data_IF_678175309772
#
_entry.id   IF_678175309772
#
_cell.length_a   1.000
_cell.length_b   1.000
_cell.length_c   1.000
_cell.angle_alpha   90.00
_cell.angle_beta   90.00
_cell.angle_gamma   90.00
#
_symmetry.space_group_name_H-M   'P 1'
#
loop_
_entity.id
_entity.type
_entity.pdbx_description
1 polymer ?
#
# COMPACT_ATOMS: atom_id res chain seq x y z
N UNK A 1 29.17 11.99 62.75
CA UNK A 1 27.56 11.50 61.77
C UNK A 1 27.43 12.27 60.79
N UNK A 2 27.51 12.53 59.45
CA UNK A 2 26.99 13.36 58.60
C UNK A 2 27.12 12.32 56.74
N UNK A 3 26.78 11.71 56.52
CA UNK A 3 26.37 10.98 55.24
C UNK A 3 26.34 11.55 54.08
N UNK A 4 26.57 12.39 53.48
CA UNK A 4 26.57 12.87 52.39
C UNK A 4 26.06 12.41 50.97
N UNK A 5 24.79 12.29 50.77
CA UNK A 5 24.57 11.24 49.80
C UNK A 5 24.57 11.90 48.44
N UNK A 6 25.19 11.45 47.36
CA UNK A 6 25.81 11.62 46.01
C UNK A 6 24.62 11.96 44.89
N UNK A 7 24.32 12.70 44.95
CA UNK A 7 23.05 13.34 43.84
C UNK A 7 23.03 13.31 42.96
N UNK A 8 23.52 12.07 41.81
CA UNK A 8 24.12 12.09 40.09
C UNK A 8 22.85 12.91 39.90
N UNK A 9 23.15 13.25 38.45
CA UNK A 9 22.40 14.31 37.40
C UNK A 9 21.63 13.47 36.53
N UNK A 10 22.31 12.20 36.33
CA UNK A 10 21.31 11.32 35.08
C UNK A 10 20.27 10.62 35.53
N UNK A 11 19.74 10.42 36.82
CA UNK A 11 18.97 9.57 36.91
C UNK A 11 16.99 10.34 36.65
N UNK A 12 17.64 11.95 37.12
CA UNK A 12 16.72 12.63 37.27
C UNK A 12 16.04 13.16 35.71
N UNK A 13 16.77 12.80 34.81
CA UNK A 13 16.74 13.35 33.11
C UNK A 13 15.64 11.89 32.81
N UNK A 14 16.14 11.26 33.42
CA UNK A 14 15.18 9.47 32.43
C UNK A 14 14.05 9.59 33.51
N UNK A 15 13.81 9.91 34.35
CA UNK A 15 12.32 10.16 35.45
C UNK A 15 11.70 11.49 34.44
N UNK A 16 12.18 12.41 34.45
CA UNK A 16 11.60 13.35 33.25
C UNK A 16 11.01 13.12 32.38
N UNK A 17 12.12 12.52 31.40
CA UNK A 17 11.99 11.75 30.23
C UNK A 17 10.65 10.89 30.08
N UNK A 18 10.47 9.57 31.25
CA UNK A 18 9.41 8.79 31.29
C UNK A 18 8.00 9.63 31.57
N UNK A 19 8.20 10.52 32.54
CA UNK A 19 6.95 11.08 32.87
C UNK A 19 6.95 11.71 31.88
N UNK A 20 7.56 12.90 30.87
CA UNK A 20 7.02 13.44 29.77
C UNK A 20 6.42 12.30 28.42
N UNK A 21 6.90 10.79 28.47
CA UNK A 21 6.35 9.95 27.60
C UNK A 21 5.18 9.46 28.02
N UNK A 22 4.93 9.34 29.06
CA UNK A 22 4.16 8.92 30.27
C UNK A 22 2.51 9.77 29.66
N UNK A 23 2.68 11.31 29.82
CA UNK A 23 1.81 12.32 29.49
C UNK A 23 2.01 12.36 27.86
N UNK A 24 2.81 11.93 27.69
CA UNK A 24 2.04 12.32 25.66
C UNK A 24 1.46 10.58 24.87
N UNK A 25 1.50 9.77 26.28
CA UNK A 25 0.77 8.27 25.84
C UNK A 25 -0.66 8.15 26.27
N UNK A 26 -1.35 9.41 27.08
CA UNK A 26 -2.81 9.01 27.09
C UNK A 26 -3.73 9.56 25.85
N UNK A 27 -3.84 9.36 25.32
CA UNK A 27 -4.89 9.74 24.34
C UNK A 27 -5.77 10.52 24.89
N UNK A 28 -5.64 11.66 25.08
CA UNK A 28 -6.99 12.89 25.34
C UNK A 28 -8.59 12.29 24.63
N UNK A 29 -8.99 11.94 25.69
CA UNK A 29 -10.55 11.41 25.33
C UNK A 29 -11.46 12.80 24.87
N UNK A 30 -11.85 12.41 23.62
CA UNK A 30 -12.50 13.28 22.87
C UNK A 30 -13.82 13.46 23.44
N UNK A 31 -14.69 14.31 23.20
CA UNK A 31 -16.16 14.86 23.71
C UNK A 31 -16.69 13.94 23.22
N UNK A 32 -16.84 13.12 22.63
CA UNK A 32 -17.84 11.70 21.99
C UNK A 32 -17.16 10.79 22.64
N UNK A 33 -15.62 10.54 23.42
CA UNK A 33 -15.79 9.51 24.04
C UNK A 33 -16.68 9.47 25.20
N UNK A 34 -16.19 10.47 25.83
CA UNK A 34 -16.63 10.66 27.25
C UNK A 34 -18.27 10.80 26.82
N UNK A 35 -19.05 11.12 25.83
CA UNK A 35 -20.49 11.13 25.87
C UNK A 35 -20.99 9.79 26.10
N UNK A 36 -20.21 9.03 25.13
CA UNK A 36 -20.65 7.57 25.20
C UNK A 36 -20.67 6.60 26.51
N UNK A 37 -18.81 7.16 26.68
CA UNK A 37 -18.66 6.39 28.27
C UNK A 37 -19.71 6.90 29.36
N UNK A 38 -20.14 7.91 29.50
CA UNK A 38 -21.07 8.69 30.79
C UNK A 38 -22.56 8.02 30.35
N UNK A 39 -22.67 8.13 28.79
CA UNK A 39 -24.34 7.80 28.53
C UNK A 39 -24.69 6.21 29.02
N UNK A 40 -23.29 5.25 28.89
CA UNK A 40 -23.71 3.76 28.31
C UNK A 40 -22.97 3.97 30.70
N UNK A 41 -22.57 3.98 30.80
CA UNK A 41 -22.69 3.88 32.40
C UNK A 41 -23.99 4.10 33.36
N UNK A 42 -24.31 5.55 32.65
CA UNK A 42 -25.61 5.84 33.57
C UNK A 42 -27.02 4.73 33.25
N UNK A 43 -27.03 4.48 31.65
CA UNK A 43 -27.78 3.53 31.41
C UNK A 43 -27.78 1.85 32.39
N UNK A 44 -26.56 1.94 32.56
CA UNK A 44 -26.48 0.55 32.99
C UNK A 44 -26.65 0.44 34.49
N UNK A 45 -26.27 1.71 34.81
CA UNK A 45 -26.81 2.07 36.31
C UNK A 45 -28.50 2.15 36.70
N UNK A 46 -28.98 2.61 35.67
CA UNK A 46 -30.83 2.49 35.79
C UNK A 46 -31.23 1.69 35.57
N UNK A 47 -30.73 0.48 34.57
CA UNK A 47 -31.23 -0.74 34.80
C UNK A 47 -30.90 -1.78 35.75
N UNK A 48 -30.04 -1.30 36.29
CA UNK A 48 -29.53 -2.29 37.29
C UNK A 48 -30.37 -1.88 38.77
N UNK A 49 -30.36 -0.30 38.97
CA UNK A 49 -31.49 0.24 39.81
C UNK A 49 -33.28 -0.47 40.35
N UNK A 50 -33.30 -0.63 38.55
CA UNK A 50 -34.84 -0.87 37.85
C UNK A 50 -34.89 -2.36 38.72
N UNK A 51 -33.89 -3.49 38.60
CA UNK A 51 -34.18 -4.19 39.10
C UNK A 51 -34.65 -4.50 41.09
N UNK A 52 -34.57 -3.07 41.67
CA UNK A 52 -35.03 -2.97 42.86
C UNK A 52 -36.28 -1.77 42.57
N UNK A 53 -36.39 -1.39 42.05
CA UNK A 53 -37.71 -0.27 41.90
C UNK A 53 -37.38 -0.11 40.50
N UNK A 54 -38.41 -0.30 39.95
CA UNK A 54 -39.29 -0.21 38.10
C UNK A 54 -39.31 1.21 37.24
N UNK A 55 -39.29 2.23 38.75
CA UNK A 55 -39.52 3.72 38.00
C UNK A 55 -37.87 4.15 37.64
N UNK A 56 -37.29 3.53 37.82
CA UNK A 56 -35.62 3.85 37.54
C UNK A 56 -35.54 3.35 35.84
N UNK A 57 -36.42 2.90 35.26
CA UNK A 57 -36.13 2.70 33.64
C UNK A 57 -36.59 4.23 33.35
N UNK A 58 -37.27 4.58 33.68
CA UNK A 58 -37.61 6.56 33.24
C UNK A 58 -36.30 6.98 33.06
N UNK A 59 -35.51 6.93 33.94
CA UNK A 59 -33.90 7.40 33.84
C UNK A 59 -33.39 6.85 32.27
N UNK A 60 -33.00 5.56 32.36
CA UNK A 60 -32.56 5.36 31.08
C UNK A 60 -33.48 5.24 30.02
N UNK A 61 -34.78 5.26 30.01
CA UNK A 61 -35.28 6.10 29.14
C UNK A 61 -34.64 7.32 28.47
N UNK A 62 -34.86 8.60 29.81
CA UNK A 62 -34.49 9.42 29.21
C UNK A 62 -33.00 9.71 28.78
N UNK A 63 -32.22 9.03 29.07
CA UNK A 63 -30.69 8.82 28.86
C UNK A 63 -30.89 8.51 27.07
N UNK A 64 -31.52 7.17 27.33
CA UNK A 64 -31.57 7.13 25.65
C UNK A 64 -31.88 7.67 24.60
N UNK A 65 -33.43 8.55 24.71
CA UNK A 65 -34.19 9.76 24.04
C UNK A 65 -32.58 10.76 23.98
N UNK A 66 -31.98 11.18 25.29
CA UNK A 66 -31.52 12.58 25.03
C UNK A 66 -30.19 12.21 23.83
N UNK A 67 -29.95 10.65 23.89
CA UNK A 67 -28.32 10.42 22.52
C UNK A 67 -29.74 10.15 20.94
N UNK A 68 -30.86 10.04 20.88
CA UNK A 68 -31.58 10.04 20.14
C UNK A 68 -31.53 11.83 19.42
N UNK A 69 -31.91 12.37 20.32
CA UNK A 69 -32.38 13.63 20.20
C UNK A 69 -31.26 14.51 19.41
N UNK A 70 -29.40 13.69 20.37
CA UNK A 70 -28.60 14.60 19.53
C UNK A 70 -28.00 14.35 18.32
N UNK A 71 -28.56 12.93 18.08
CA UNK A 71 -28.18 12.38 16.65
C UNK A 71 -28.29 13.30 15.74
N UNK A 72 -29.61 13.68 15.91
CA UNK A 72 -30.40 14.38 14.55
C UNK A 72 -30.73 15.73 14.76
N UNK A 73 -29.68 16.43 16.39
CA UNK A 73 -29.71 17.77 15.77
C UNK A 73 -28.21 18.25 16.16
N UNK A 74 -28.28 19.08 15.10
CA UNK A 74 -26.67 19.85 15.13
C UNK A 74 -25.71 20.52 16.26
N UNK A 75 -26.56 20.51 17.86
CA UNK A 75 -26.06 21.12 18.90
C UNK A 75 -25.78 19.60 20.00
N UNK A 76 -24.57 19.86 20.12
CA UNK A 76 -24.31 18.98 21.69
C UNK A 76 -24.91 19.37 22.64
N UNK A 77 -26.15 18.90 23.91
CA UNK A 77 -26.89 19.62 24.97
C UNK A 77 -25.64 19.98 25.74
N UNK A 78 -24.77 18.47 26.34
CA UNK A 78 -23.72 18.11 26.95
C UNK A 78 -22.24 18.43 26.89
N UNK A 79 -22.14 19.31 25.44
CA UNK A 79 -21.25 19.85 25.30
C UNK A 79 -20.30 20.47 26.28
N UNK A 80 -20.94 21.47 27.12
CA UNK A 80 -20.00 22.15 27.95
C UNK A 80 -19.90 21.97 29.11
N UNK A 81 -20.31 20.64 29.83
CA UNK A 81 -20.61 20.03 30.58
C UNK A 81 -19.09 18.72 30.57
N UNK A 82 -19.14 18.28 29.20
CA UNK A 82 -17.93 17.28 28.84
C UNK A 82 -17.44 18.42 28.91
N UNK A 83 -16.45 19.51 28.24
CA UNK A 83 -15.65 20.15 28.56
C UNK A 83 -15.25 20.68 29.85
N UNK A 84 -16.09 21.11 31.00
CA UNK A 84 -15.89 21.06 32.34
C UNK A 84 -15.08 19.98 33.34
N UNK A 85 -15.54 18.41 32.51
CA UNK A 85 -15.35 17.21 33.13
C UNK A 85 -13.21 17.42 32.20
N UNK A 86 -13.18 18.05 31.42
CA UNK A 86 -11.74 17.99 30.95
C UNK A 86 -11.48 16.86 29.55
N UNK A 87 -12.79 16.98 29.20
CA UNK A 87 -12.96 16.39 27.41
C UNK A 87 -12.01 17.66 26.55
N UNK A 88 -11.51 17.09 25.28
CA UNK A 88 -11.34 18.63 24.25
C UNK A 88 -11.53 18.66 23.04
N UNK A 89 -12.20 19.27 22.26
CA UNK A 89 -12.58 19.12 21.43
C UNK A 89 -11.25 18.72 20.11
N UNK A 90 -11.68 17.97 19.62
CA UNK A 90 -10.58 16.97 18.61
C UNK A 90 -10.55 17.98 17.42
N UNK A 91 -11.57 19.00 16.95
CA UNK A 91 -11.73 19.28 15.52
C UNK A 91 -11.96 20.71 16.23
N UNK A 92 -11.56 21.90 15.35
CA UNK A 92 -12.26 23.48 15.84
C UNK A 92 -13.67 23.98 15.12
N UNK A 93 -14.58 22.58 15.09
CA UNK A 93 -15.99 22.72 13.37
C UNK A 93 -16.78 23.51 14.71
N UNK A 94 -16.70 23.55 16.11
CA UNK A 94 -17.94 24.28 16.93
C UNK A 94 -17.65 25.63 17.39
N UNK A 95 -18.40 26.14 17.32
CA UNK A 95 -18.14 27.44 18.36
C UNK A 95 -18.80 27.63 19.80
N UNK A 96 -18.25 28.48 20.19
CA UNK A 96 -18.37 28.36 21.80
C UNK A 96 -19.90 28.37 21.98
N UNK A 97 -20.58 27.76 22.59
CA UNK A 97 -21.78 27.79 22.51
C UNK A 97 -22.92 26.10 21.91
N UNK A 98 -21.39 25.66 20.57
CA UNK A 98 -21.70 24.07 20.83
C UNK A 98 -22.36 24.34 19.37
N UNK A 99 -22.61 25.27 18.52
CA UNK A 99 -23.16 25.07 16.88
C UNK A 99 -21.76 25.50 15.56
N UNK A 100 -22.57 24.85 14.80
CA UNK A 100 -20.99 24.26 14.05
C UNK A 100 -20.76 25.37 13.12
N UNK A 101 -19.87 25.91 13.02
CA UNK A 101 -18.86 26.72 11.72
C UNK A 101 -19.34 26.46 10.26
N UNK A 102 -20.14 27.15 10.11
CA UNK A 102 -20.52 26.95 8.49
C UNK A 102 -19.20 27.78 7.84
N UNK A 103 -18.43 26.79 6.96
CA UNK A 103 -17.22 27.12 6.85
C UNK A 103 -16.83 26.32 5.24
N UNK A 104 -17.77 26.93 4.25
CA UNK A 104 -17.45 26.86 3.06
C UNK A 104 -17.46 28.07 1.88
N UNK A 105 -17.42 28.79 2.40
CA UNK A 105 -17.04 30.29 1.02
C UNK A 105 -16.10 31.64 1.16
N UNK A 106 -15.97 32.03 2.75
CA UNK A 106 -14.84 32.71 2.61
C UNK A 106 -13.17 32.01 3.11
N UNK A 107 -13.21 31.06 3.46
CA UNK A 107 -11.76 31.02 3.47
C UNK A 107 -10.97 30.45 1.75
N UNK A 108 -11.86 30.03 1.11
CA UNK A 108 -11.51 29.58 -0.24
C UNK A 108 -10.45 30.80 -0.63
N UNK A 109 -10.57 32.32 -0.71
CA UNK A 109 -9.90 33.15 -1.63
C UNK A 109 -8.79 33.60 -0.46
N UNK A 110 -9.06 33.95 0.90
CA UNK A 110 -7.69 33.69 1.45
C UNK A 110 -6.72 33.03 1.15
N UNK A 111 -6.87 31.93 2.15
CA UNK A 111 -6.48 30.25 1.85
C UNK A 111 -5.24 29.84 0.68
N UNK A 112 -5.69 30.81 -0.83
CA UNK A 112 -5.40 30.77 -1.76
C UNK A 112 -4.30 31.54 -2.57
N UNK A 113 -4.32 32.53 -1.89
CA UNK A 113 -3.10 33.68 -1.74
C UNK A 113 -1.77 33.21 -0.80
N UNK A 114 -2.02 32.43 0.31
CA UNK A 114 -1.06 32.20 0.93
C UNK A 114 -0.22 30.99 0.88
N UNK A 115 -1.40 30.08 0.06
CA UNK A 115 -0.80 28.78 -0.69
C UNK A 115 0.17 29.35 -1.40
N UNK A 116 0.04 29.93 -2.64
CA UNK A 116 0.43 30.33 -3.91
C UNK A 116 2.23 30.89 -3.36
N UNK A 117 1.72 31.19 -2.19
CA UNK A 117 3.31 32.00 -1.53
C UNK A 117 4.32 31.36 -0.55
N UNK A 118 3.13 30.19 0.12
CA UNK A 118 3.97 29.01 0.70
C UNK A 118 4.95 27.86 -0.59
N UNK A 119 3.85 27.90 -1.29
CA UNK A 119 4.37 26.44 -2.76
C UNK A 119 5.57 26.73 -3.12
N UNK A 120 6.42 27.62 -2.86
CA UNK A 120 7.91 28.31 -3.41
C UNK A 120 8.99 27.06 -2.56
N UNK A 121 8.58 26.78 -1.43
CA UNK A 121 9.49 25.96 -0.72
C UNK A 121 9.19 24.37 -1.23
N UNK A 122 10.09 23.92 -1.59
CA UNK A 122 10.52 22.05 -2.77
C UNK A 122 9.57 21.00 -1.64
N UNK A 123 8.10 20.48 -2.58
CA UNK A 123 7.98 19.51 -2.08
C UNK A 123 9.11 18.35 -2.44
N UNK A 124 9.03 17.12 -1.47
CA UNK A 124 9.90 16.07 -1.77
C UNK A 124 9.26 14.93 -2.39
N UNK A 125 9.44 14.78 -3.85
CA UNK A 125 8.82 14.02 -4.52
C UNK A 125 9.07 12.43 -4.05
N UNK A 126 7.38 11.63 -3.64
CA UNK A 126 7.86 10.38 -3.68
C UNK A 126 7.85 9.34 -5.00
N UNK A 127 8.28 8.20 -4.95
CA UNK A 127 8.22 6.99 -5.81
C UNK A 127 7.09 7.09 -6.57
N UNK A 128 6.83 6.49 -7.15
CA UNK A 128 5.54 5.80 -8.00
C UNK A 128 5.48 4.17 -6.94
N UNK A 129 6.41 3.50 -6.61
CA UNK A 129 6.67 2.11 -5.66
C UNK A 129 6.22 2.88 -4.44
N UNK A 130 6.58 4.30 -4.11
CA UNK A 130 6.27 4.31 -2.74
C UNK A 130 4.97 4.99 -2.55
N UNK A 131 4.42 5.37 -3.38
CA UNK A 131 2.77 6.09 -3.42
C UNK A 131 1.75 4.87 -3.41
N UNK A 132 1.99 3.93 -4.03
CA UNK A 132 1.42 2.83 -4.11
C UNK A 132 1.78 1.57 -2.92
N UNK A 133 2.57 1.87 -2.65
CA UNK A 133 3.33 1.25 -1.07
C UNK A 133 2.74 1.60 0.33
N UNK A 134 3.00 2.95 0.26
CA UNK A 134 2.39 3.83 1.52
C UNK A 134 1.28 3.07 2.18
N UNK A 135 0.03 3.02 1.72
CA UNK A 135 -0.85 2.56 1.96
C UNK A 135 -1.56 1.13 2.71
N UNK A 136 -0.01 0.33 2.22
CA UNK A 136 -0.03 -1.11 3.12
C UNK A 136 0.81 -1.01 4.25
N UNK A 137 1.44 0.10 4.31
CA UNK A 137 2.60 0.63 5.38
C UNK A 137 1.65 0.88 6.23
N UNK A 138 0.22 1.38 6.65
CA UNK A 138 -0.63 1.82 7.42
C UNK A 138 -0.82 0.71 8.03
N UNK A 139 -0.81 -0.60 7.65
CA UNK A 139 -2.30 -1.05 8.09
C UNK A 139 -1.16 -2.41 9.15
N UNK A 140 0.10 -2.65 8.46
CA UNK A 140 0.70 -3.48 8.97
C UNK A 140 1.83 -2.65 10.37
N UNK A 141 1.24 -1.35 10.62
CA UNK A 141 1.31 -0.53 12.11
C UNK A 141 0.37 -0.78 12.87
N UNK A 142 -1.09 -0.81 11.99
CA UNK A 142 -2.49 -0.64 13.07
C UNK A 142 -2.86 -1.91 12.94
N UNK A 143 -2.94 -2.51 13.92
CA UNK A 143 -3.64 -3.84 14.23
C UNK A 143 -4.66 -3.66 13.82
N UNK A 144 -4.98 -4.64 12.66
CA UNK A 144 -6.55 -5.26 12.05
C UNK A 144 -7.78 -4.88 11.91
N UNK A 145 -7.68 -4.29 10.72
CA UNK A 145 -8.75 -3.57 10.30
C UNK A 145 -9.65 -5.26 10.00
N UNK A 146 -11.31 -5.09 10.28
CA UNK A 146 -12.21 -6.51 9.73
C UNK A 146 -12.38 -6.09 8.59
N UNK A 147 -12.19 -7.03 7.80
CA UNK A 147 -12.61 -7.01 6.06
C UNK A 147 -14.16 -7.30 6.42
N UNK A 148 -14.88 -6.61 6.11
CA UNK A 148 -16.27 -7.27 5.82
C UNK A 148 -16.45 -7.48 3.43
N UNK A 149 -17.27 -8.14 3.38
CA UNK A 149 -16.50 -9.03 2.20
C UNK A 149 -17.67 -8.27 0.98
N UNK A 150 -17.59 -7.07 0.60
CA UNK A 150 -18.37 -6.61 -0.87
C UNK A 150 -17.07 -5.38 -1.93
N UNK A 151 -16.08 -6.07 -2.36
CA UNK A 151 -15.42 -5.61 -3.39
C UNK A 151 -16.00 -6.13 -4.34
N UNK A 152 -16.47 -5.89 -5.41
CA UNK A 152 -16.97 -6.00 -7.12
C UNK A 152 -15.51 -5.85 -7.48
N UNK A 153 -14.65 -6.61 -8.09
CA UNK A 153 -13.58 -6.74 -9.02
C UNK A 153 -13.74 -5.35 -10.30
N UNK A 154 -13.75 -4.29 -9.57
CA UNK A 154 -14.01 -3.69 -10.84
C UNK A 154 -12.65 -2.85 -11.96
N UNK A 155 -11.91 -4.54 -12.00
CA UNK A 155 -10.73 -4.16 -13.36
C UNK A 155 -10.65 -5.33 -13.81
N UNK A 156 -10.18 -5.41 -15.11
CA UNK A 156 -9.75 -6.73 -15.90
C UNK A 156 -8.38 -6.75 -15.87
N UNK A 157 -7.57 -7.85 -15.83
CA UNK A 157 -6.22 -8.27 -15.82
C UNK A 157 -6.18 -8.78 -17.21
N UNK A 158 -5.55 -8.34 -18.49
CA UNK A 158 -4.75 -9.04 -19.71
C UNK A 158 -3.57 -9.40 -19.55
N UNK A 159 -3.00 -10.09 -20.97
CA UNK A 159 -1.37 -9.78 -21.22
C UNK A 159 -2.05 -9.00 -22.42
N UNK A 160 -0.85 -8.19 -22.34
CA UNK A 160 -0.40 -7.17 -23.00
C UNK A 160 0.44 -7.39 -24.91
N UNK A 161 -0.08 -8.16 -25.51
CA UNK A 161 0.26 -8.84 -26.28
C UNK A 161 -0.19 -8.28 -27.94
N UNK A 162 -0.44 -7.03 -28.01
CA UNK A 162 -0.82 -6.47 -29.11
C UNK A 162 -0.04 -4.64 -29.19
N UNK A 163 0.04 -4.26 -29.39
CA UNK A 163 0.17 -2.95 -30.39
C UNK A 163 -0.41 -1.90 -28.98
N UNK A 164 -1.82 -2.05 -29.11
CA UNK A 164 -2.68 -0.90 -28.40
C UNK A 164 -2.63 -1.28 -27.05
N UNK A 165 -2.71 -2.80 -26.55
CA UNK A 165 -2.45 -2.80 -25.26
C UNK A 165 -0.93 -2.39 -24.79
N UNK A 166 0.15 -2.68 -25.68
CA UNK A 166 1.54 -2.16 -25.19
C UNK A 166 1.95 -0.96 -25.07
N UNK A 167 1.12 -0.56 -26.04
CA UNK A 167 1.36 1.70 -26.20
C UNK A 167 0.43 1.79 -25.12
N UNK A 168 -0.36 1.40 -24.18
CA UNK A 168 -1.04 1.71 -22.96
C UNK A 168 -0.50 1.31 -21.90
N UNK A 169 0.21 0.40 -21.76
CA UNK A 169 1.67 -0.44 -20.48
C UNK A 169 2.25 1.22 -20.56
N UNK A 170 2.78 1.78 -21.83
CA UNK A 170 3.82 2.80 -22.52
C UNK A 170 3.97 4.13 -21.68
N UNK A 171 2.64 4.23 -22.22
CA UNK A 171 1.70 5.42 -21.32
C UNK A 171 2.04 5.62 -20.09
N UNK A 172 1.14 4.24 -19.67
CA UNK A 172 0.72 4.65 -17.80
C UNK A 172 1.99 4.68 -17.51
N UNK A 173 3.08 3.78 -17.87
CA UNK A 173 4.54 3.85 -17.16
C UNK A 173 5.34 5.08 -17.09
N UNK A 174 5.15 6.19 -18.90
CA UNK A 174 5.35 7.43 -18.66
C UNK A 174 4.89 7.94 -17.41
N UNK A 175 3.72 8.31 -17.33
CA UNK A 175 2.74 9.14 -16.87
C UNK A 175 3.38 8.82 -15.76
N UNK A 176 2.97 7.71 -14.55
CA UNK A 176 3.48 7.44 -13.28
C UNK A 176 5.18 7.67 -12.79
N UNK A 177 5.75 7.14 -14.01
CA UNK A 177 7.66 7.60 -13.78
C UNK A 177 7.76 8.77 -14.11
N UNK A 178 7.01 9.79 -14.64
CA UNK A 178 7.16 11.05 -14.87
C UNK A 178 6.94 11.62 -13.59
N UNK A 179 5.78 11.27 -13.10
CA UNK A 179 5.36 12.04 -11.33
C UNK A 179 6.50 12.14 -10.76
N UNK A 180 7.53 10.48 -10.84
CA UNK A 180 8.06 10.36 -9.57
C UNK A 180 9.72 10.18 -9.82
N UNK A 181 9.34 10.92 -10.89
CA UNK A 181 11.01 11.75 -11.51
C UNK A 181 11.80 10.26 -11.62
N UNK A 182 11.25 9.46 -12.53
CA UNK A 182 11.93 8.41 -12.99
C UNK A 182 12.34 8.15 -14.61
N UNK A 183 11.41 9.15 -15.45
CA UNK A 183 11.39 9.71 -16.59
C UNK A 183 11.24 10.67 -16.99
N UNK A 184 11.50 11.29 -18.15
CA UNK A 184 11.30 12.50 -18.44
C UNK A 184 9.56 12.87 -18.20
N UNK A 185 9.44 14.70 -18.06
CA UNK A 185 8.18 14.47 -17.72
C UNK A 185 7.43 15.19 -18.93
N UNK A 186 7.91 14.84 -20.07
CA UNK A 186 7.21 14.42 -21.30
C UNK A 186 6.11 13.63 -21.64
N UNK A 187 4.64 14.02 -21.49
CA UNK A 187 3.83 12.79 -21.71
C UNK A 187 3.24 12.80 -23.14
N UNK A 188 4.12 13.04 -23.91
CA UNK A 188 4.05 12.50 -25.10
C UNK A 188 4.75 11.47 -25.50
N UNK A 189 5.93 10.85 -24.72
CA UNK A 189 6.87 9.69 -25.03
C UNK A 189 5.89 8.89 -24.33
N UNK A 190 6.39 7.75 -24.71
CA UNK A 190 6.09 6.33 -24.34
C UNK A 190 7.19 5.86 -23.59
N UNK A 191 6.98 5.08 -22.06
CA UNK A 191 8.55 5.25 -21.58
C UNK A 191 8.39 3.25 -21.83
N UNK A 192 9.77 2.91 -22.80
CA UNK A 192 10.05 1.80 -23.58
C UNK A 192 11.25 1.30 -23.17
N UNK A 193 11.33 0.09 -22.90
CA UNK A 193 12.65 -0.51 -22.72
C UNK A 193 12.87 -1.36 -23.50
N UNK A 194 14.61 -1.61 -23.37
CA UNK A 194 14.87 -3.07 -24.56
C UNK A 194 14.38 -3.96 -24.38
N UNK A 195 13.91 -4.76 -22.68
CA UNK A 195 13.89 -5.50 -22.34
C UNK A 195 12.23 -5.99 -22.37
N UNK A 196 11.46 -5.22 -23.17
CA UNK A 196 10.12 -5.11 -23.35
C UNK A 196 9.69 -5.92 -24.42
N UNK A 197 10.57 -5.59 -25.50
CA UNK A 197 10.76 -6.66 -26.60
C UNK A 197 11.31 -7.83 -26.68
N UNK A 198 11.75 -8.45 -25.65
CA UNK A 198 12.33 -9.58 -25.87
C UNK A 198 10.84 -10.79 -25.42
N UNK A 199 11.03 -11.63 -26.48
CA UNK A 199 9.85 -12.90 -26.51
C UNK A 199 9.99 -13.56 -25.18
N UNK A 200 10.68 -13.54 -23.59
CA UNK A 200 10.40 -13.85 -22.79
C UNK A 200 10.37 -13.28 -21.67
N UNK A 201 9.24 -11.80 -22.19
CA UNK A 201 8.93 -10.60 -21.50
C UNK A 201 7.66 -11.12 -21.32
N UNK A 202 7.10 -11.02 -20.57
CA UNK A 202 5.60 -11.07 -20.42
C UNK A 202 5.00 -9.69 -19.66
N UNK A 203 4.00 -8.91 -20.22
CA UNK A 203 3.36 -7.83 -19.54
C UNK A 203 2.11 -8.00 -19.41
N UNK A 204 1.57 -8.22 -17.50
CA UNK A 204 -0.05 -7.80 -17.31
C UNK A 204 -0.18 -6.12 -17.25
N UNK A 205 -1.73 -5.94 -17.66
CA UNK A 205 -2.45 -4.67 -17.88
C UNK A 205 -3.18 -5.10 -17.37
N UNK A 206 -3.60 -4.12 -15.97
CA UNK A 206 -4.99 -3.98 -15.69
C UNK A 206 -6.13 -2.59 -16.00
N UNK A 207 -6.94 -2.41 -16.78
CA UNK A 207 -7.55 -2.28 -16.71
C UNK A 207 -9.24 -1.70 -15.97
N UNK A 208 -9.75 -0.27 -15.50
CA UNK A 208 -11.16 -0.81 -14.72
C UNK A 208 -12.40 -0.94 -15.83
N UNK A 209 -13.32 -0.71 -15.32
CA UNK A 209 -14.25 -0.72 -16.19
C UNK A 209 -14.90 0.31 -17.21
N UNK A 210 -14.32 1.15 -17.37
CA UNK A 210 -14.18 2.04 -18.40
C UNK A 210 -13.42 1.98 -19.28
N UNK A 211 -12.55 0.76 -19.10
CA UNK A 211 -11.25 1.00 -20.22
C UNK A 211 -9.86 2.23 -19.70
N UNK A 212 -9.80 2.50 -18.84
CA UNK A 212 -8.93 3.24 -18.48
C UNK A 212 -7.62 2.24 -17.77
N UNK A 213 -6.27 2.45 -18.75
CA UNK A 213 -5.13 1.52 -18.23
C UNK A 213 -5.17 1.93 -16.44
N UNK A 214 -5.36 1.56 -15.23
CA UNK A 214 -4.98 1.58 -14.24
C UNK A 214 -3.51 0.98 -13.17
N UNK A 215 -3.28 -0.03 -14.06
CA UNK A 215 -1.63 -1.12 -13.25
C UNK A 215 -0.99 -1.37 -14.74
N UNK A 216 0.30 -1.97 -14.64
CA UNK A 216 0.61 -2.80 -15.22
C UNK A 216 1.75 -3.55 -14.29
N UNK A 217 2.79 -4.49 -14.26
CA UNK A 217 3.52 -5.39 -14.01
C UNK A 217 3.97 -6.23 -15.28
N UNK A 218 5.35 -6.47 -15.44
CA UNK A 218 6.54 -7.36 -16.08
C UNK A 218 7.44 -8.36 -15.47
N UNK A 219 7.34 -9.40 -16.29
CA UNK A 219 7.90 -10.55 -15.70
C UNK A 219 8.86 -10.62 -17.10
N UNK A 220 10.45 -10.64 -16.91
CA UNK A 220 11.36 -10.78 -17.62
C UNK A 220 12.16 -12.34 -17.51
N UNK A 221 11.79 -12.85 -18.12
CA UNK A 221 13.00 -14.47 -17.81
C UNK A 221 14.34 -14.15 -18.26
N UNK A 222 14.87 -15.57 -17.86
CA UNK A 222 16.63 -15.18 -18.18
C UNK A 222 16.50 -16.56 -19.18
N UNK A 223 15.50 -16.73 -19.70
CA UNK A 223 15.27 -18.01 -20.89
C UNK A 223 16.52 -17.48 -21.98
N UNK A 224 16.66 -16.29 -22.43
CA UNK A 224 16.89 -15.69 -23.78
C UNK A 224 18.18 -14.72 -23.20
N UNK A 225 18.75 -15.22 -21.93
CA UNK A 225 20.14 -14.58 -21.73
C UNK A 225 19.66 -13.68 -20.54
N UNK A 226 20.77 -12.80 -19.49
CA UNK A 226 20.24 -11.74 -18.60
C UNK A 226 19.39 -11.01 -18.22
N UNK A 227 18.64 -11.07 -17.07
CA UNK A 227 17.44 -10.25 -17.03
C UNK A 227 18.14 -9.15 -16.73
N UNK A 228 17.27 -8.23 -16.62
CA UNK A 228 17.49 -6.34 -16.41
C UNK A 228 18.15 -6.22 -15.16
N UNK A 229 17.87 -6.64 -14.15
CA UNK A 229 18.97 -6.88 -12.40
C UNK A 229 20.44 -7.07 -12.91
N UNK A 230 20.39 -8.22 -14.06
CA UNK A 230 22.60 -8.36 -14.24
C UNK A 230 23.14 -7.50 -14.51
N UNK A 231 22.78 -6.05 -14.96
CA UNK A 231 23.40 -5.20 -15.56
C UNK A 231 23.76 -4.57 -13.97
N UNK A 232 23.51 -4.76 -13.09
CA UNK A 232 23.89 -4.34 -11.67
C UNK A 232 24.49 -5.04 -11.08
N UNK A 233 23.72 -6.08 -11.07
CA UNK A 233 23.89 -6.82 -9.44
C UNK A 233 24.48 -8.38 -9.78
N UNK A 234 24.99 -8.39 -11.43
CA UNK A 234 25.68 -9.25 -11.58
C UNK A 234 26.70 -10.41 -10.67
N UNK A 235 27.00 -9.57 -9.86
CA UNK A 235 27.97 -10.09 -8.66
C UNK A 235 27.25 -11.20 -7.53
N UNK A 236 26.47 -10.62 -7.38
CA UNK A 236 25.50 -10.74 -6.42
C UNK A 236 24.25 -11.73 -7.21
N UNK A 237 24.71 -12.26 -8.32
CA UNK A 237 23.63 -13.27 -9.03
C UNK A 237 24.54 -14.38 -9.39
N UNK A 238 26.07 -14.22 -9.25
CA UNK A 238 27.03 -15.24 -9.61
C UNK A 238 26.35 -16.76 -9.24
N UNK A 239 26.69 -17.03 -7.69
CA UNK A 239 25.96 -18.05 -7.44
C UNK A 239 24.93 -18.67 -8.42
N UNK A 240 23.88 -17.89 -8.05
CA UNK A 240 22.41 -18.83 -9.02
C UNK A 240 22.65 -19.08 -10.78
N UNK A 241 23.87 -17.66 -11.51
CA UNK A 241 24.22 -18.53 -12.77
C UNK A 241 24.94 -19.57 -12.67
N UNK A 242 26.04 -19.42 -12.03
CA UNK A 242 26.95 -20.91 -11.93
C UNK A 242 26.09 -22.19 -11.47
N UNK A 243 24.94 -22.13 -10.71
CA UNK A 243 24.28 -23.29 -10.52
C UNK A 243 23.07 -23.22 -11.50
N UNK A 244 22.86 -22.22 -12.62
CA UNK A 244 21.99 -22.62 -14.15
C UNK A 244 20.77 -22.50 -13.49
N UNK A 245 20.37 -21.57 -12.20
CA UNK A 245 19.27 -21.73 -12.15
C UNK A 245 18.23 -20.39 -12.63
N UNK A 246 16.85 -21.01 -13.19
CA UNK A 246 16.08 -20.35 -13.96
C UNK A 246 15.26 -19.13 -12.84
N UNK A 247 15.14 -18.12 -13.53
CA UNK A 247 15.00 -16.47 -12.62
C UNK A 247 14.54 -15.72 -13.40
N UNK A 248 13.43 -15.15 -12.52
CA UNK A 248 12.59 -13.74 -13.46
C UNK A 248 12.90 -12.82 -12.64
N UNK A 249 12.73 -11.87 -13.31
CA UNK A 249 12.64 -10.23 -12.73
C UNK A 249 11.10 -9.92 -12.77
N UNK A 250 10.31 -9.41 -12.02
CA UNK A 250 9.36 -8.48 -11.95
C UNK A 250 10.10 -6.93 -12.17
N UNK A 251 9.53 -6.33 -13.58
CA UNK A 251 9.53 -4.64 -14.01
C UNK A 251 8.46 -4.21 -13.88
N UNK A 252 8.39 -3.22 -14.22
CA UNK A 252 7.34 -2.33 -15.00
C UNK A 252 6.44 -2.69 -13.42
N UNK A 253 6.62 -2.78 -12.29
CA UNK A 253 5.09 -2.45 -11.54
C UNK A 253 4.87 -0.70 -10.92
N UNK A 254 4.19 0.06 -12.07
CA UNK A 254 2.93 1.10 -12.14
C UNK A 254 1.88 0.79 -11.80
N UNK A 255 1.24 1.66 -10.61
CA UNK A 255 -0.16 1.93 -10.38
C UNK A 255 -0.82 3.17 -10.56
N UNK A 256 -1.51 3.74 -11.32
CA UNK A 256 -2.04 4.80 -11.13
C UNK A 256 -2.70 5.26 -9.98
N UNK A 257 -2.52 6.72 -9.90
CA UNK A 257 -3.10 7.40 -8.49
C UNK A 257 -4.81 7.04 -8.49
N UNK A 258 -5.27 7.05 -8.70
CA UNK A 258 -6.88 6.52 -8.44
C UNK A 258 -6.79 5.20 -7.73
N UNK A 259 -5.97 4.33 -8.10
CA UNK A 259 -6.32 3.15 -7.46
C UNK A 259 -4.76 2.49 -6.97
N UNK A 260 -4.05 3.55 -6.24
CA UNK A 260 -2.76 3.04 -5.47
C UNK A 260 -3.27 2.77 -4.13
N UNK A 261 -4.54 2.66 -3.71
CA UNK A 261 -5.37 1.88 -2.76
C UNK A 261 -6.09 0.48 -2.92
N UNK A 262 -6.07 0.77 -3.92
CA UNK A 262 -6.57 -0.93 -3.74
C UNK A 262 -5.75 -2.10 -3.78
N UNK A 263 -6.52 -3.03 -2.58
CA UNK A 263 -5.26 -3.90 -2.20
C UNK A 263 -5.61 -5.30 -3.19
N UNK A 264 -6.46 -5.19 -3.12
CA UNK A 264 -7.30 -6.10 -4.47
C UNK A 264 -6.51 -6.46 -5.50
N UNK A 265 -6.20 -5.10 -6.41
CA UNK A 265 -5.25 -5.02 -7.33
C UNK A 265 -4.27 -5.44 -7.47
N UNK A 266 -2.81 -4.98 -6.37
CA UNK A 266 -1.96 -5.64 -6.23
C UNK A 266 -2.19 -7.08 -5.71
N UNK A 267 -2.81 -7.79 -5.13
CA UNK A 267 -2.96 -9.28 -5.01
C UNK A 267 -2.94 -9.59 -6.36
N UNK A 268 -4.15 -9.16 -6.73
CA UNK A 268 -4.44 -10.06 -8.50
C UNK A 268 -3.45 -10.07 -9.17
N UNK A 269 -3.03 -8.94 -9.54
CA UNK A 269 -1.35 -8.77 -10.13
C UNK A 269 -0.49 -9.70 -9.79
N UNK A 270 -0.36 -10.01 -8.51
CA UNK A 270 0.89 -10.70 -8.05
C UNK A 270 0.66 -11.96 -8.17
N UNK A 271 -1.09 -12.80 -7.93
CA UNK A 271 -1.25 -14.36 -8.57
C UNK A 271 -0.70 -14.12 -10.41
N UNK A 272 -0.88 -13.01 -10.89
CA UNK A 272 -1.02 -13.29 -12.21
C UNK A 272 0.90 -13.55 -12.47
N UNK A 273 1.62 -12.73 -11.79
CA UNK A 273 3.17 -13.13 -11.63
C UNK A 273 3.43 -14.01 -11.08
N UNK A 274 3.32 -14.43 -10.27
CA UNK A 274 3.84 -15.82 -9.36
C UNK A 274 3.09 -17.50 -10.22
N UNK A 275 1.74 -17.29 -11.16
CA UNK A 275 1.40 -18.28 -11.94
C UNK A 275 2.11 -18.14 -12.91
N UNK A 276 2.44 -17.14 -13.56
CA UNK A 276 3.63 -17.05 -14.49
C UNK A 276 5.03 -17.69 -14.32
N UNK A 277 5.60 -17.10 -13.34
CA UNK A 277 6.74 -17.09 -13.06
C UNK A 277 6.98 -19.12 -12.36
N UNK A 278 6.55 -19.22 -11.35
CA UNK A 278 6.44 -20.80 -11.09
C UNK A 278 5.79 -21.48 -11.80
N UNK A 279 4.65 -21.34 -12.05
CA UNK A 279 4.07 -22.74 -12.90
C UNK A 279 3.78 -22.87 -14.18
N UNK A 280 4.09 -21.80 -15.27
CA UNK A 280 4.13 -21.54 -16.42
C UNK A 280 5.71 -21.71 -16.88
N UNK A 281 6.63 -20.87 -16.16
CA UNK A 281 8.02 -21.10 -16.46
C UNK A 281 8.92 -22.23 -15.27
N UNK A 282 8.42 -22.83 -14.82
CA UNK A 282 9.35 -23.48 -13.96
C UNK A 282 10.50 -22.88 -13.20
N UNK A 283 10.31 -21.56 -12.63
CA UNK A 283 11.47 -20.93 -12.41
C UNK A 283 11.78 -21.05 -11.15
N UNK A 284 13.09 -20.87 -10.20
CA UNK A 284 13.44 -21.43 -9.48
C UNK A 284 13.17 -19.87 -8.25
N UNK A 285 13.72 -19.05 -8.88
CA UNK A 285 13.80 -17.38 -7.88
C UNK A 285 13.37 -16.12 -8.79
N UNK A 286 12.46 -15.54 -7.92
CA UNK A 286 12.07 -14.17 -8.95
C UNK A 286 12.90 -13.17 -7.71
N UNK A 287 13.04 -12.10 -8.96
CA UNK A 287 14.03 -10.88 -8.46
C UNK A 287 13.50 -9.79 -8.84
N UNK A 288 13.66 -8.57 -7.49
CA UNK A 288 12.82 -7.51 -7.87
C UNK A 288 14.29 -6.44 -7.69
N UNK A 289 14.03 -5.04 -8.42
CA UNK A 289 15.08 -4.04 -7.81
C UNK A 289 13.74 -2.70 -7.41
N UNK A 290 14.52 -2.34 -6.16
CA UNK A 290 13.55 -2.15 -5.37
C UNK A 290 14.68 -0.48 -5.02
N UNK A 291 13.26 0.72 -5.01
CA UNK A 291 13.91 1.54 -3.82
C UNK A 291 13.98 1.17 -2.54
N UNK A 292 15.47 1.90 -1.95
CA UNK A 292 15.47 1.12 -1.01
C UNK A 292 14.57 1.45 0.44
N UNK A 293 13.98 2.66 0.65
CA UNK A 293 12.55 3.24 1.24
C UNK A 293 11.05 1.25 0.78
N UNK A 294 11.74 0.26 0.04
CA UNK A 294 10.28 -0.48 0.13
C UNK A 294 10.84 -1.71 0.04
N UNK A 295 12.00 -2.25 0.68
CA UNK A 295 12.70 -3.37 0.82
C UNK A 295 11.71 -3.67 2.16
N UNK A 296 11.69 -2.85 2.82
CA UNK A 296 10.76 -3.36 4.33
C UNK A 296 9.36 -4.05 3.88
N UNK A 297 9.07 -3.16 3.22
CA UNK A 297 7.56 -3.85 2.41
C UNK A 297 8.11 -5.21 1.70
N UNK A 298 8.77 -5.33 0.63
CA UNK A 298 8.30 -6.35 0.03
C UNK A 298 8.95 -7.88 0.76
N UNK A 299 10.02 -7.70 1.65
CA UNK A 299 10.48 -8.30 2.92
C UNK A 299 9.11 -9.25 3.53
N UNK A 300 7.93 -7.72 4.68
CA UNK A 300 7.23 -8.30 5.27
C UNK A 300 5.56 -8.76 4.26
N UNK A 301 5.25 -8.69 2.70
CA UNK A 301 4.58 -8.60 2.63
C UNK A 301 4.21 -10.32 1.36
N UNK A 302 5.92 -10.21 0.98
CA UNK A 302 6.36 -11.66 0.08
C UNK A 302 7.41 -11.97 0.55
N UNK A 303 7.78 -11.80 1.63
CA UNK A 303 9.00 -12.74 2.37
C UNK A 303 10.27 -12.38 1.38
N UNK A 304 10.44 -11.61 0.58
CA UNK A 304 11.48 -11.28 -0.28
C UNK A 304 12.86 -11.43 0.81
N UNK A 305 14.06 -11.81 0.22
CA UNK A 305 15.25 -11.88 1.02
C UNK A 305 16.22 -10.78 0.01
N UNK A 306 16.77 -9.48 0.98
CA UNK A 306 17.75 -8.92 0.20
C UNK A 306 18.90 -9.36 -0.25
N UNK A 307 19.61 -9.47 -1.01
CA UNK A 307 20.77 -10.02 -1.54
C UNK A 307 22.22 -8.79 -2.64
N UNK A 308 21.26 -8.16 -2.53
CA UNK A 308 22.53 -7.22 -3.07
C UNK A 308 21.68 -5.59 -2.41
N UNK A 309 23.18 -4.86 -1.89
CA UNK A 309 23.39 -3.19 -1.44
C UNK A 309 22.45 -1.98 -2.59
N UNK A 310 22.57 -1.10 -2.02
CA UNK A 310 22.10 -0.25 -2.35
C UNK A 310 22.68 0.23 -4.18
N UNK A 311 22.64 0.12 -5.42
CA UNK A 311 22.99 0.74 -6.46
C UNK A 311 22.40 1.68 -7.13
N UNK A 312 22.75 2.20 -8.00
CA UNK A 312 22.19 3.12 -8.92
C UNK A 312 21.52 2.55 -9.87
N UNK A 313 20.42 2.49 -10.46
CA UNK A 313 19.55 1.83 -11.21
C UNK A 313 19.43 2.72 -12.97
N UNK A 314 19.73 2.92 -13.92
CA UNK A 314 20.24 3.56 -15.23
C UNK A 314 19.19 3.26 -15.93
N UNK A 315 18.04 2.20 -15.24
CA UNK A 315 16.58 2.30 -15.81
C UNK A 315 15.60 3.68 -15.51
N UNK A 316 15.74 4.15 -14.25
CA UNK A 316 15.22 5.28 -13.81
C UNK A 316 16.15 6.39 -13.40
N UNK A 317 16.87 6.78 -14.26
CA UNK A 317 17.49 8.15 -13.64
C UNK A 317 18.40 7.84 -12.72
N UNK A 318 19.02 7.16 -12.23
CA UNK A 318 20.29 6.96 -11.80
C UNK A 318 19.76 6.40 -9.83
N UNK A 319 18.14 6.52 -10.12
CA UNK A 319 17.85 6.41 -8.99
C UNK A 319 18.27 4.87 -8.16
N UNK A 320 18.17 4.91 -6.42
CA UNK A 320 18.86 4.01 -6.00
C UNK A 320 18.28 3.06 -5.81
N UNK A 321 18.63 1.53 -6.06
CA UNK A 321 17.70 0.48 -5.88
C UNK A 321 18.72 -0.20 -5.28
N UNK A 322 17.68 -1.61 -4.43
CA UNK A 322 18.46 -2.47 -3.44
C UNK A 322 17.94 -4.03 -4.77
N UNK A 323 18.48 -4.89 -4.75
CA UNK A 323 18.04 -5.97 -5.06
C UNK A 323 17.59 -7.45 -4.21
N UNK A 324 16.34 -7.55 -3.92
CA UNK A 324 16.06 -8.38 -3.69
C UNK A 324 15.44 -9.83 -4.44
N UNK A 325 15.62 -10.77 -3.63
CA UNK A 325 14.99 -12.43 -4.41
C UNK A 325 14.47 -13.01 -3.36
N UNK A 326 13.27 -13.79 -4.18
CA UNK A 326 12.25 -14.56 -3.67
C UNK A 326 12.34 -16.27 -4.19
N UNK A 327 12.76 -17.26 -3.16
CA UNK A 327 12.60 -18.82 -3.55
C UNK A 327 11.19 -18.89 -3.89
N UNK A 328 11.00 -19.45 -4.90
CA UNK A 328 9.48 -19.42 -5.26
C UNK A 328 9.02 -20.52 -5.08
N UNK A 329 10.14 -21.91 -4.32
CA UNK A 329 9.31 -23.59 -3.73
C UNK A 329 8.89 -23.17 -2.68
N UNK A 330 9.70 -21.48 -1.65
CA UNK A 330 9.21 -21.59 0.07
C UNK A 330 7.99 -20.77 -0.62
N UNK A 331 7.99 -19.89 -1.55
CA UNK A 331 6.53 -19.20 -2.22
C UNK A 331 5.26 -19.99 -2.05
N UNK A 332 5.52 -21.13 -3.18
CA UNK A 332 4.44 -21.77 -3.16
C UNK A 332 4.34 -23.27 -1.15
N UNK A 333 4.91 -23.03 -0.67
CA UNK A 333 4.64 -23.97 0.89
C UNK A 333 4.05 -22.69 1.30
N UNK A 334 4.24 -21.82 1.38
CA UNK A 334 3.79 -20.19 1.83
C UNK A 334 1.93 -20.41 1.74
N UNK A 335 1.65 -20.26 0.24
CA UNK A 335 0.74 -20.14 -0.42
C UNK A 335 -0.18 -21.32 -0.55
N UNK A 336 0.13 -22.84 -0.26
CA UNK A 336 -0.52 -23.96 0.33
C UNK A 336 -0.90 -23.90 1.42
N UNK A 337 0.23 -23.50 2.43
CA UNK A 337 -0.72 -23.30 4.04
C UNK A 337 -1.38 -22.39 4.00
N UNK A 338 -1.45 -21.34 3.55
CA UNK A 338 -2.13 -20.04 3.20
C UNK A 338 -3.82 -20.50 3.23
N UNK A 339 -3.76 -21.55 2.15
CA UNK A 339 -4.87 -22.24 1.67
C UNK A 339 -6.23 -23.15 2.34
N UNK A 340 -4.52 -23.53 3.12
CA UNK A 340 -5.64 -25.10 4.32
C UNK A 340 -5.57 -24.58 5.44
N UNK A 341 -5.62 -23.26 6.20
CA UNK A 341 -5.80 -22.45 7.73
C UNK A 341 -7.15 -21.73 7.67
N UNK A 342 -8.32 -23.12 8.01
CA UNK A 342 -9.48 -22.66 8.16
C UNK A 342 -10.01 -21.32 9.18
N UNK A 343 -8.55 -21.10 10.05
CA UNK A 343 -9.12 -19.73 10.96
C UNK A 343 -7.73 -18.64 10.52
N UNK A 344 -8.83 -17.85 9.67
CA UNK A 344 -7.59 -16.82 8.72
C UNK A 344 -7.36 -15.78 10.29
N UNK A 345 -7.18 -16.33 11.20
CA UNK A 345 -6.89 -15.55 12.59
C UNK A 345 -5.41 -15.30 12.37
N UNK A 346 -5.09 -13.72 12.34
CA UNK A 346 -4.15 -12.64 12.83
C UNK A 346 -2.16 -13.05 11.77
N UNK A 347 -2.36 -13.33 10.59
CA UNK A 347 -0.80 -13.48 9.48
C UNK A 347 -0.89 -12.35 8.51
N UNK A 348 0.40 -12.19 8.13
CA UNK A 348 0.80 -10.90 7.85
C UNK A 348 0.99 -10.80 6.15
N UNK A 349 0.87 -11.95 5.36
CA UNK A 349 1.59 -11.95 4.01
C UNK A 349 0.93 -11.98 3.18
N UNK A 350 1.11 -11.89 1.73
CA UNK A 350 0.05 -11.76 0.75
C UNK A 350 -0.40 -13.08 0.32
N UNK A 351 0.04 -14.27 0.83
CA UNK A 351 -0.12 -15.26 0.17
C UNK A 351 -1.54 -16.50 0.73
N UNK A 352 -1.89 -15.59 1.69
CA UNK A 352 -3.04 -16.09 2.09
C UNK A 352 -4.79 -15.64 1.25
N UNK A 353 -4.13 -14.70 -0.01
CA UNK A 353 -5.25 -14.17 -0.58
C UNK A 353 -5.35 -14.79 -2.48
N UNK A 354 -3.93 -15.84 -2.78
CA UNK A 354 -3.62 -16.23 -3.26
C UNK A 354 -4.57 -17.34 -3.99
N UNK A 355 -5.32 -17.18 -5.29
CA UNK A 355 -6.23 -18.07 -6.13
C UNK A 355 -6.40 -19.47 -5.65
N UNK A 356 -7.12 -20.25 -5.25
CA UNK A 356 -6.89 -21.95 -5.25
C UNK A 356 -6.89 -22.78 -7.26
N UNK A 357 -5.51 -23.75 -6.72
CA UNK A 357 -5.09 -24.25 -7.57
C UNK A 357 -6.30 -24.75 -9.21
N UNK A 358 -7.19 -24.79 -9.05
CA UNK A 358 -8.12 -24.78 -10.16
C UNK A 358 -8.01 -23.13 -10.67
N UNK A 359 -7.81 -21.89 -10.42
CA UNK A 359 -7.83 -21.09 -10.58
C UNK A 359 -6.28 -20.67 -11.36
N UNK A 360 -5.18 -21.36 -10.81
CA UNK A 360 -4.18 -21.38 -10.90
C UNK A 360 -3.65 -21.79 -12.52
N UNK A 361 -4.34 -23.13 -12.64
CA UNK A 361 -4.30 -24.21 -14.26
C UNK A 361 -5.17 -22.96 -15.22
N UNK A 362 -6.28 -22.50 -14.90
CA UNK A 362 -7.15 -21.86 -15.62
C UNK A 362 -6.44 -20.42 -16.18
N UNK A 363 -5.72 -19.69 -14.78
CA UNK A 363 -4.83 -18.18 -15.13
C UNK A 363 -3.57 -18.31 -16.14
N UNK A 364 -2.79 -19.63 -15.93
CA UNK A 364 -1.57 -20.46 -16.63
C UNK A 364 -2.20 -20.34 -17.81
N UNK A 365 -3.07 -21.37 -18.17
CA UNK A 365 -3.56 -21.58 -19.79
C UNK A 365 -3.56 -20.43 -20.19
N UNK A 366 -4.50 -19.20 -19.72
CA UNK A 366 -5.28 -18.15 -20.41
C UNK A 366 -3.87 -17.45 -20.68
N UNK A 367 -2.92 -17.13 -19.48
CA UNK A 367 -1.62 -16.19 -19.59
C UNK A 367 -0.64 -16.46 -20.97
N UNK A 368 -0.55 -18.69 -20.98
CA UNK A 368 -0.02 -19.62 -22.31
C UNK A 368 -0.54 -18.88 -23.50
N UNK A 369 -2.31 -19.03 -23.67
CA UNK A 369 -2.71 -18.63 -24.76
C UNK A 369 -2.87 -17.16 -25.43
N UNK A 370 -2.82 -16.44 -24.48
CA UNK A 370 -2.87 -14.95 -24.66
C UNK A 370 -1.91 -14.41 -24.97
N UNK A 371 -0.52 -14.63 -24.70
CA UNK A 371 0.62 -14.60 -24.77
C UNK A 371 1.40 -14.50 -26.18
N UNK A 372 1.71 -13.33 -27.29
CA UNK A 372 2.67 -12.89 -28.23
C UNK A 372 3.66 -12.32 -28.10
N UNK A 373 5.04 -12.54 -28.39
CA UNK A 373 6.03 -11.80 -28.47
C UNK A 373 5.64 -10.53 -29.19
N UNK A 374 6.35 -9.21 -29.29
CA UNK A 374 6.56 -8.48 -30.07
C UNK A 374 7.04 -9.08 -31.11
N UNK A 375 5.87 -8.30 -32.67
CA UNK A 375 6.39 -8.81 -33.82
C UNK A 375 7.36 -7.36 -34.01
N UNK A 376 8.17 -7.65 -35.81
CA UNK A 376 8.80 -6.85 -35.94
C UNK A 376 8.36 -5.20 -36.55
N UNK A 377 7.66 -5.07 -36.81
CA UNK A 377 6.45 -4.42 -36.96
C UNK A 377 6.10 -3.55 -35.50
N UNK A 378 6.19 -4.04 -34.41
CA UNK A 378 5.70 -3.50 -32.93
C UNK A 378 7.29 -2.51 -32.71
N UNK A 379 8.18 -4.11 -32.95
CA UNK A 379 9.84 -2.80 -32.69
C UNK A 379 10.10 -2.19 -33.16
N UNK A 380 9.65 -1.76 -34.66
CA UNK A 380 9.99 -1.08 -35.33
C UNK A 380 8.94 0.55 -34.63
N UNK A 381 7.79 0.01 -34.64
CA UNK A 381 6.54 1.41 -33.80
C UNK A 381 7.47 2.21 -32.55
N UNK A 382 7.59 1.52 -32.03
CA UNK A 382 8.38 1.46 -30.31
C UNK A 382 9.99 1.96 -30.30
N UNK A 383 10.48 1.90 -31.44
CA UNK A 383 12.05 2.16 -31.45
C UNK A 383 12.64 1.41 -30.95
N UNK A 384 12.62 0.16 -30.80
CA UNK A 384 13.78 -1.34 -30.36
C UNK A 384 14.44 -1.59 -30.92
N UNK A 385 15.90 -1.55 -31.04
CA UNK A 385 16.51 -2.40 -31.94
C UNK A 385 16.37 -3.78 -31.78
N UNK A 386 16.73 -4.59 -33.03
CA UNK A 386 16.16 -5.72 -32.92
C UNK A 386 17.37 -6.72 -32.79
N UNK A 387 18.46 -6.16 -32.71
CA UNK A 387 19.89 -7.36 -32.74
C UNK A 387 19.77 -7.31 -30.92
N UNK A 388 19.24 -7.20 -30.29
CA UNK A 388 19.29 -7.89 -28.87
C UNK A 388 18.52 -8.84 -28.06
N UNK A 389 17.41 -9.19 -29.38
CA UNK A 389 16.05 -10.07 -29.29
C UNK A 389 16.32 -11.17 -29.97
N UNK A 390 17.77 -11.88 -30.51
CA UNK A 390 18.21 -13.13 -31.37
C UNK A 390 19.36 -13.35 -30.42
N UNK A 391 19.96 -13.43 -29.40
CA UNK A 391 21.03 -13.08 -28.83
C UNK A 391 21.17 -14.40 -28.29
#
# INVERSE_FOLDING_TARGET
>A
MSISAIQTPKLNNHLNGFKAALSKSFSHWSVDRYGRLISGFLISIFLLMSMYNPYWNLGALVVSLSLVLTSISDKCIVHDFLIQLGAKDREDIFLSGGKLKQVLKSEKIEVRDEIEKKHQIKEKKRSATSQALWVLKEEVEIGSPKWEISEKINFRISVASNRVDREKVYQLSQKVYGQCGYSSQDRNKLFVNSDDARPDTITFLAEDENGNSVASISVVSNVHGDIPCQKIFKDELSELNNQNKKMVEITRLVVDESYRNSRNLIKNLMNFVYIHAYKNLASDHMLIEVNPRHVGYYKRLLCFEVIGDSKPCGRVQGAPAVLLKLDLGKAEEKIIAGRNTTARVGRKTLYNYFVLEMQEAYIGDFIRESSRPMSVDEMCYFGVEHELVLA
#
